data_IF_828598931008
#
_entry.id   IF_828598931008
#
_cell.length_a   1.000
_cell.length_b   1.000
_cell.length_c   1.000
_cell.angle_alpha   90.00
_cell.angle_beta   90.00
_cell.angle_gamma   90.00
#
_symmetry.space_group_name_H-M   'P 1'
#
loop_
_entity.id
_entity.type
_entity.pdbx_description
1 polymer ?
#
# COMPACT_ATOMS: atom_id res chain seq x y z
N UNK A 1 51.25 -27.24 33.40
CA UNK A 1 49.88 -27.38 32.42
C UNK A 1 49.61 -28.84 32.04
N UNK A 2 49.00 -30.20 32.24
CA UNK A 2 49.22 -31.21 31.43
C UNK A 2 48.90 -30.84 30.67
N UNK A 3 49.47 -31.62 29.30
CA UNK A 3 48.99 -31.53 27.66
C UNK A 3 47.41 -32.01 27.96
N UNK A 4 46.72 -32.50 28.22
CA UNK A 4 45.94 -33.03 28.48
C UNK A 4 44.77 -31.37 28.63
N UNK A 5 44.69 -30.65 29.77
CA UNK A 5 44.04 -28.98 29.71
C UNK A 5 44.30 -28.56 28.75
N UNK A 6 45.53 -28.18 28.54
CA UNK A 6 45.77 -27.70 27.22
C UNK A 6 44.88 -27.76 25.93
N UNK A 7 44.59 -29.21 25.61
CA UNK A 7 43.51 -29.63 24.35
C UNK A 7 42.44 -29.87 24.48
N UNK A 8 41.77 -29.71 26.38
CA UNK A 8 40.27 -29.54 26.61
C UNK A 8 39.93 -27.99 26.34
N UNK A 9 41.20 -27.49 26.55
CA UNK A 9 40.75 -25.85 26.40
C UNK A 9 40.50 -25.23 24.99
N UNK A 10 41.62 -26.42 24.18
CA UNK A 10 41.37 -25.68 22.73
C UNK A 10 40.31 -25.95 22.06
N UNK A 11 39.78 -27.50 22.31
CA UNK A 11 38.34 -27.92 22.16
C UNK A 11 37.21 -26.89 22.71
N UNK A 12 37.25 -26.71 23.91
CA UNK A 12 36.45 -25.60 24.29
C UNK A 12 36.42 -24.48 23.37
N UNK A 13 37.21 -23.82 22.85
CA UNK A 13 37.19 -22.91 22.31
C UNK A 13 37.24 -22.73 20.99
N UNK A 14 36.97 -24.05 20.06
CA UNK A 14 36.94 -24.27 19.16
C UNK A 14 35.15 -24.53 19.12
N UNK A 15 34.55 -25.18 19.67
CA UNK A 15 33.34 -25.38 20.19
C UNK A 15 32.59 -24.19 20.14
N UNK A 16 33.14 -23.26 21.11
CA UNK A 16 32.29 -22.02 21.31
C UNK A 16 32.70 -20.86 20.27
N UNK A 17 33.83 -21.17 19.46
CA UNK A 17 33.39 -20.38 17.98
C UNK A 17 32.92 -21.23 17.11
N UNK A 18 32.47 -22.23 16.75
CA UNK A 18 31.43 -22.81 16.29
C UNK A 18 30.00 -22.22 16.69
N UNK A 19 29.91 -22.69 17.72
CA UNK A 19 28.78 -21.56 18.61
C UNK A 19 28.50 -20.37 18.15
N UNK A 20 29.10 -19.50 18.44
CA UNK A 20 29.28 -17.86 17.75
C UNK A 20 28.80 -17.56 16.26
N UNK A 21 29.63 -18.36 15.62
CA UNK A 21 29.55 -18.73 14.59
C UNK A 21 27.87 -18.88 13.39
N UNK A 22 27.64 -20.19 14.37
CA UNK A 22 25.81 -20.44 14.18
C UNK A 22 25.05 -19.29 14.63
N UNK A 23 25.09 -18.63 15.70
CA UNK A 23 24.21 -17.77 16.03
C UNK A 23 23.91 -16.91 15.12
N UNK A 24 25.39 -16.28 14.73
CA UNK A 24 25.48 -15.11 14.05
C UNK A 24 24.77 -15.31 12.68
N UNK A 25 25.16 -16.24 11.83
CA UNK A 25 24.61 -17.05 10.90
C UNK A 25 22.64 -17.04 10.88
N UNK A 26 22.12 -17.76 11.99
CA UNK A 26 20.89 -17.43 12.34
C UNK A 26 20.10 -16.00 12.32
N UNK A 27 21.15 -15.38 12.94
CA UNK A 27 20.42 -14.01 13.32
C UNK A 27 20.52 -13.34 11.41
N UNK A 28 21.46 -13.49 11.13
CA UNK A 28 21.75 -13.21 9.86
C UNK A 28 20.11 -13.87 9.13
N UNK A 29 20.10 -14.54 9.10
CA UNK A 29 18.68 -15.21 8.67
C UNK A 29 17.29 -14.84 9.37
N UNK A 30 17.15 -14.72 9.91
CA UNK A 30 16.13 -14.42 10.57
C UNK A 30 16.25 -12.40 10.46
N UNK A 31 17.55 -11.78 10.13
CA UNK A 31 17.11 -10.25 9.87
C UNK A 31 16.38 -10.45 7.87
N UNK A 32 17.23 -11.65 7.14
CA UNK A 32 16.80 -11.34 6.03
C UNK A 32 15.17 -11.91 6.37
N UNK A 33 14.70 -13.04 6.65
CA UNK A 33 13.52 -13.08 6.85
C UNK A 33 12.46 -12.26 7.02
N UNK A 34 13.02 -11.26 7.83
CA UNK A 34 12.57 -9.93 9.06
C UNK A 34 11.92 -9.07 7.59
N UNK A 35 12.71 -8.82 6.53
CA UNK A 35 12.92 -7.89 5.82
C UNK A 35 12.07 -8.68 4.59
N UNK A 36 12.29 -10.12 4.47
CA UNK A 36 11.27 -10.67 3.48
C UNK A 36 9.76 -10.37 3.95
N UNK A 37 9.96 -10.11 5.53
CA UNK A 37 8.57 -10.57 6.31
C UNK A 37 7.47 -9.62 6.17
N UNK A 38 8.22 -8.19 6.15
CA UNK A 38 8.02 -6.85 5.40
C UNK A 38 7.69 -6.63 4.55
N UNK A 39 8.66 -7.25 3.48
CA UNK A 39 8.17 -7.30 2.42
C UNK A 39 7.21 -8.24 1.61
N UNK A 40 6.74 -9.39 2.28
CA UNK A 40 5.70 -10.30 2.85
C UNK A 40 4.20 -10.35 3.73
N UNK A 41 4.82 -8.52 3.65
CA UNK A 41 3.28 -8.52 5.06
C UNK A 41 3.12 -9.39 5.97
N UNK A 42 3.88 -9.28 7.45
CA UNK A 42 2.48 -9.45 8.37
C UNK A 42 1.64 -8.84 7.51
N UNK A 43 0.41 -9.23 7.36
CA UNK A 43 -0.75 -8.67 6.82
C UNK A 43 -1.15 -8.16 8.50
N UNK A 44 -0.51 -6.80 8.62
CA UNK A 44 -1.25 -5.90 9.26
C UNK A 44 -2.66 -6.14 8.96
N UNK A 45 -3.85 -6.15 9.33
CA UNK A 45 -5.43 -6.72 8.76
C UNK A 45 -5.39 -5.34 8.53
N UNK A 46 -5.71 -5.61 6.94
CA UNK A 46 -6.30 -4.27 5.85
C UNK A 46 -6.91 -3.08 6.66
N UNK A 47 -7.58 -3.23 7.64
CA UNK A 47 -8.58 -2.45 8.37
C UNK A 47 -7.80 -1.88 9.20
N UNK A 48 -6.40 -1.85 9.42
CA UNK A 48 -5.87 -1.18 10.49
C UNK A 48 -4.96 0.01 9.91
N UNK A 49 -4.38 -0.23 8.58
CA UNK A 49 -4.06 0.74 7.87
C UNK A 49 -4.51 1.78 7.07
N UNK A 50 -4.92 2.76 7.51
CA UNK A 50 -5.84 4.27 7.00
C UNK A 50 -6.97 4.52 7.52
N UNK A 51 -7.86 5.17 6.76
CA UNK A 51 -9.28 5.22 7.61
C UNK A 51 -10.31 4.26 7.74
N UNK A 52 -11.20 4.09 8.60
CA UNK A 52 -11.88 3.58 8.57
C UNK A 52 -13.04 3.67 7.17
N UNK A 53 -13.10 2.24 6.75
CA UNK A 53 -14.74 2.44 5.32
C UNK A 53 -15.66 2.69 6.16
N UNK A 54 -16.30 3.47 5.65
CA UNK A 54 -17.36 4.58 5.79
C UNK A 54 -16.92 5.83 6.57
N UNK A 55 -15.22 6.05 7.21
CA UNK A 55 -15.85 7.53 7.85
C UNK A 55 -15.51 8.25 6.93
N UNK A 56 -15.72 9.90 7.17
CA UNK A 56 -14.90 11.01 6.15
C UNK A 56 -13.82 10.94 6.53
N UNK A 57 -13.43 11.35 5.17
CA UNK A 57 -12.04 12.22 4.76
C UNK A 57 -11.92 13.60 4.97
N UNK A 58 -10.92 14.24 6.01
CA UNK A 58 -10.80 15.39 6.11
C UNK A 58 -10.53 16.21 5.13
N UNK A 59 -11.65 17.78 5.85
CA UNK A 59 -11.34 18.70 4.49
C UNK A 59 -10.46 18.83 3.69
N UNK A 60 -9.04 18.85 3.93
CA UNK A 60 -7.67 18.89 3.33
C UNK A 60 -7.30 18.42 2.88
N UNK A 61 -7.83 16.91 2.52
CA UNK A 61 -7.92 15.61 1.77
C UNK A 61 -9.10 16.00 0.31
N UNK A 62 -10.13 16.67 0.73
CA UNK A 62 -11.36 17.06 -0.28
C UNK A 62 -11.14 18.13 -1.10
N UNK A 63 -10.32 19.12 -0.57
CA UNK A 63 -9.72 20.46 -1.28
C UNK A 63 -8.81 19.80 -2.31
N UNK A 64 -8.06 19.02 -2.22
CA UNK A 64 -6.94 17.98 -3.30
C UNK A 64 -7.54 17.54 -4.53
N UNK A 65 -8.92 16.86 -4.06
CA UNK A 65 -9.89 16.26 -5.22
C UNK A 65 -10.01 17.24 -6.11
N UNK A 66 -10.50 16.78 -7.74
CA UNK A 66 -10.77 17.31 -8.90
C UNK A 66 -12.05 17.94 -7.98
N UNK A 67 -12.64 19.41 -9.09
CA UNK A 67 -13.77 19.69 -8.59
C UNK A 67 -15.05 18.57 -9.24
N UNK A 68 -14.40 17.70 -9.92
CA UNK A 68 -15.51 16.53 -10.69
C UNK A 68 -15.24 15.19 -9.75
N UNK A 69 -14.17 15.42 -8.78
CA UNK A 69 -14.01 14.23 -8.14
C UNK A 69 -14.67 14.04 -6.35
N UNK A 70 -15.44 15.63 -6.59
CA UNK A 70 -16.08 15.22 -5.00
C UNK A 70 -17.03 14.24 -4.97
N UNK A 71 -17.85 13.92 -6.33
CA UNK A 71 -18.87 12.97 -6.04
C UNK A 71 -17.88 11.53 -6.21
N UNK A 72 -17.02 11.17 -6.74
CA UNK A 72 -16.03 10.08 -6.95
C UNK A 72 -14.53 10.05 -6.95
N UNK A 73 -13.87 9.93 -6.47
CA UNK A 73 -12.19 9.71 -6.56
C UNK A 73 -11.76 8.63 -5.71
N UNK A 74 -10.41 8.48 -6.55
CA UNK A 74 -9.31 7.35 -5.95
C UNK A 74 -8.06 8.23 -6.17
N UNK A 75 -7.57 7.87 -4.52
CA UNK A 75 -6.42 8.36 -3.97
C UNK A 75 -5.45 7.20 -3.99
N UNK A 76 -4.68 7.40 -4.79
CA UNK A 76 -3.07 6.50 -4.98
C UNK A 76 -1.99 6.55 -4.11
N UNK A 77 -1.60 5.92 -3.14
CA UNK A 77 -0.33 6.50 -2.18
C UNK A 77 0.92 6.01 -2.87
N UNK A 78 1.94 6.19 -3.28
CA UNK A 78 3.02 5.65 -4.07
C UNK A 78 4.21 6.29 -3.55
N UNK A 79 5.28 5.65 -3.19
CA UNK A 79 6.57 6.19 -2.37
C UNK A 79 7.57 6.49 -3.34
N UNK A 80 8.66 7.15 -3.22
CA UNK A 80 10.32 7.10 -4.18
C UNK A 80 10.94 6.41 -3.50
N UNK A 81 10.53 5.79 -2.14
CA UNK A 81 11.56 4.94 -1.51
C UNK A 81 11.10 3.13 -1.64
N UNK A 82 9.69 3.46 -2.34
CA UNK A 82 8.88 1.76 -2.07
C UNK A 82 9.84 1.37 -3.53
N UNK A 83 10.41 0.00 -3.46
CA UNK A 83 10.46 -0.07 -5.00
C UNK A 83 9.01 -0.76 -6.08
N UNK A 84 8.25 -1.48 -5.36
CA UNK A 84 6.58 -1.76 -5.88
C UNK A 84 6.07 -0.82 -6.33
N UNK A 85 6.39 0.85 -5.76
CA UNK A 85 5.74 1.40 -6.83
C UNK A 85 6.17 2.27 -8.07
N UNK A 86 7.16 1.63 -8.23
CA UNK A 86 8.51 2.39 -9.82
C UNK A 86 7.64 1.27 -10.53
N UNK A 87 7.60 0.15 -10.25
CA UNK A 87 7.46 -1.01 -10.91
C UNK A 87 5.48 -0.52 -11.18
N UNK A 88 4.35 -0.23 -10.35
CA UNK A 88 3.28 -0.34 -10.19
C UNK A 88 3.36 0.55 -11.61
N UNK A 89 4.46 2.21 -11.16
CA UNK A 89 3.71 3.36 -12.38
C UNK A 89 4.64 3.33 -13.36
N UNK A 90 5.00 2.77 -13.83
CA UNK A 90 5.99 2.33 -14.92
C UNK A 90 4.72 1.15 -15.84
N UNK A 91 4.23 0.58 -15.06
CA UNK A 91 3.27 -0.08 -15.67
C UNK A 91 2.11 0.36 -16.35
N UNK A 92 1.75 1.28 -15.08
CA UNK A 92 0.23 2.07 -15.56
C UNK A 92 0.64 2.91 -16.71
N UNK A 93 1.98 3.26 -17.08
CA UNK A 93 2.59 4.05 -18.33
C UNK A 93 1.73 4.03 -19.78
N UNK A 94 1.41 2.93 -20.16
CA UNK A 94 -0.03 2.58 -21.30
C UNK A 94 -1.52 2.48 -21.28
N UNK A 95 -1.45 2.18 -19.55
CA UNK A 95 -3.14 2.62 -19.37
C UNK A 95 -3.69 3.98 -19.04
N UNK A 96 -4.79 4.13 -19.71
CA UNK A 96 -6.15 5.01 -19.39
C UNK A 96 -6.62 4.93 -18.70
N UNK A 97 -6.87 5.85 -17.83
CA UNK A 97 -8.06 5.51 -16.98
C UNK A 97 -9.39 6.82 -16.94
N UNK A 98 -10.72 6.28 -16.95
CA UNK A 98 -11.85 7.45 -17.61
C UNK A 98 -11.99 7.96 -15.99
N UNK A 99 -11.75 7.15 -15.03
CA UNK A 99 -11.92 7.50 -13.24
C UNK A 99 -11.46 8.61 -12.56
N UNK A 100 -11.23 9.55 -12.01
CA UNK A 100 -10.59 10.90 -11.17
C UNK A 100 -9.48 10.09 -10.13
N UNK A 101 -8.46 9.79 -10.49
CA UNK A 101 -7.48 9.52 -9.78
C UNK A 101 -6.38 10.28 -9.67
N UNK A 102 -5.89 10.56 -8.43
CA UNK A 102 -4.73 11.62 -7.63
C UNK A 102 -4.26 10.84 -6.71
N UNK A 103 -2.23 10.72 -7.43
CA UNK A 103 -1.53 10.11 -6.98
C UNK A 103 -0.69 11.06 -5.91
N UNK A 104 -0.95 10.33 -4.62
CA UNK A 104 -0.32 11.08 -3.60
C UNK A 104 1.51 11.29 -3.54
N UNK A 105 2.42 11.40 -3.96
CA UNK A 105 3.46 11.08 -3.73
C UNK A 105 4.57 11.68 -2.66
N UNK A 106 4.33 11.19 -1.64
CA UNK A 106 5.11 11.89 -0.32
C UNK A 106 6.69 11.41 -0.44
N UNK A 107 7.32 12.54 -0.14
CA UNK A 107 8.96 12.29 0.13
C UNK A 107 9.29 13.63 -0.57
N UNK A 108 10.81 13.95 -0.27
CA UNK A 108 11.67 15.28 -1.13
C UNK A 108 12.39 14.79 -1.45
N UNK A 109 12.97 15.29 -2.67
CA UNK A 109 13.73 15.43 -3.62
C UNK A 109 13.79 14.94 -5.00
N UNK A 110 14.77 14.81 -6.20
CA UNK A 110 14.33 14.45 -7.18
C UNK A 110 14.32 13.09 -7.39
N UNK A 111 14.18 12.16 -6.62
CA UNK A 111 13.67 10.85 -7.03
C UNK A 111 12.23 10.85 -6.63
N UNK A 112 11.66 12.20 -5.91
CA UNK A 112 10.17 11.44 -5.69
C UNK A 112 9.73 12.60 -7.20
N UNK A 113 10.03 13.41 -7.54
CA UNK A 113 9.99 14.13 -8.93
C UNK A 113 10.10 13.21 -10.13
N UNK A 114 11.19 11.99 -10.60
CA UNK A 114 11.43 11.14 -11.31
C UNK A 114 10.33 10.01 -11.20
N UNK A 115 9.67 10.24 -9.57
CA UNK A 115 8.59 8.86 -9.90
C UNK A 115 7.42 9.63 -10.43
N UNK A 116 6.74 10.90 -10.00
CA UNK A 116 5.88 11.71 -10.16
C UNK A 116 6.08 12.03 -11.88
N UNK A 117 6.87 11.90 -12.78
CA UNK A 117 7.03 12.08 -14.00
C UNK A 117 6.83 10.76 -14.54
N UNK A 118 7.05 9.95 -14.02
CA UNK A 118 6.26 8.56 -14.75
C UNK A 118 5.26 8.45 -14.63
N UNK A 119 4.27 8.96 -13.67
CA UNK A 119 2.82 8.86 -13.70
C UNK A 119 2.12 9.28 -14.69
N UNK A 120 1.79 8.72 -15.05
CA UNK A 120 0.52 8.81 -16.12
C UNK A 120 -0.23 10.48 -16.47
N UNK A 121 -0.14 11.07 -17.36
CA UNK A 121 -1.00 12.19 -17.24
C UNK A 121 -2.14 12.45 -17.13
N UNK A 122 -3.46 11.78 -17.16
CA UNK A 122 -4.46 11.32 -17.10
C UNK A 122 -4.58 11.21 -15.57
N UNK A 123 -3.47 10.73 -14.60
CA UNK A 123 -3.63 10.63 -13.03
C UNK A 123 -3.22 12.15 -12.69
N UNK A 124 -3.91 13.15 -11.92
CA UNK A 124 -3.78 14.11 -11.12
C UNK A 124 -2.26 13.49 -10.01
N UNK A 125 -1.42 14.51 -10.12
CA UNK A 125 -0.06 14.30 -9.10
C UNK A 125 0.05 15.54 -7.97
N UNK A 126 0.37 15.00 -6.96
CA UNK A 126 0.25 15.75 -5.72
C UNK A 126 1.52 15.74 -4.85
N UNK A 127 2.35 16.72 -4.98
CA UNK A 127 3.88 16.58 -4.46
C UNK A 127 4.00 16.93 -2.95
N UNK A 128 4.99 16.48 -2.11
CA UNK A 128 5.69 17.41 -0.88
C UNK A 128 5.46 18.70 -0.81
N UNK A 129 5.12 19.85 0.23
CA UNK A 129 4.67 18.56 1.74
C UNK A 129 3.50 18.60 1.32
N UNK A 130 2.21 18.61 0.56
CA UNK A 130 0.92 18.21 0.45
C UNK A 130 0.84 16.60 0.81
N UNK A 131 1.56 16.14 -0.06
CA UNK A 131 1.53 14.62 -0.58
C UNK A 131 1.79 14.04 1.14
N UNK A 132 2.54 14.61 1.61
CA UNK A 132 3.21 14.02 3.44
C UNK A 132 1.60 14.42 4.39
N UNK A 133 1.50 15.58 3.99
CA UNK A 133 0.35 15.91 4.95
C UNK A 133 -0.86 15.37 4.56
N UNK A 134 -1.52 15.10 3.47
CA UNK A 134 -2.42 14.37 3.36
C UNK A 134 -2.89 12.82 3.49
N UNK A 135 -1.32 12.06 3.43
CA UNK A 135 -1.33 10.82 3.74
C UNK A 135 -1.20 10.83 5.30
N UNK A 136 -0.25 11.74 5.86
CA UNK A 136 -0.78 11.56 7.43
C UNK A 136 -2.08 12.13 8.04
N UNK A 137 -2.81 12.45 7.62
CA UNK A 137 -4.20 13.10 8.01
C UNK A 137 -5.01 11.76 6.99
N UNK A 138 -4.91 11.16 6.60
CA UNK A 138 -5.41 9.64 6.25
C UNK A 138 -4.90 8.98 6.99
N UNK A 139 -3.65 8.72 7.84
CA UNK A 139 -3.06 7.42 8.81
C UNK A 139 -2.59 6.42 7.67
N UNK A 140 -2.15 6.66 6.21
CA UNK A 140 -1.49 6.34 5.41
C UNK A 140 -0.13 5.58 5.54
N UNK A 141 0.16 4.60 5.73
CA UNK A 141 1.65 4.00 6.15
C UNK A 141 2.20 3.37 5.29
N UNK A 142 1.55 2.60 4.36
CA UNK A 142 1.81 1.09 3.68
C UNK A 142 1.60 2.26 2.08
N UNK A 143 2.35 1.37 1.54
CA UNK A 143 2.55 1.61 -0.17
C UNK A 143 3.21 0.36 -0.88
N UNK A 144 2.19 0.55 -2.13
CA UNK A 144 1.38 1.19 -2.67
C UNK A 144 0.02 0.91 -2.32
N UNK A 145 -0.83 1.56 -2.01
CA UNK A 145 -2.00 1.84 -1.57
C UNK A 145 -2.62 2.53 -2.23
N UNK A 146 -4.27 2.41 -2.27
CA UNK A 146 -5.40 2.64 -2.83
C UNK A 146 -6.77 3.11 -1.89
N UNK A 147 -7.00 4.42 -1.92
CA UNK A 147 -8.85 4.61 -1.44
C UNK A 147 -9.43 5.29 -2.61
N UNK A 148 -10.45 4.77 -2.06
CA UNK A 148 -11.95 4.80 -3.08
C UNK A 148 -13.20 5.85 -2.02
N UNK A 149 -12.87 7.26 -2.56
CA UNK A 149 -13.57 8.24 -1.73
C UNK A 149 -14.75 8.64 -2.58
N UNK A 150 -16.06 8.61 -2.03
CA UNK A 150 -17.39 8.62 -2.72
C UNK A 150 -18.14 9.87 -1.65
N UNK A 151 -18.62 10.82 -2.22
CA UNK A 151 -19.15 11.98 -1.65
C UNK A 151 -18.37 12.04 0.15
N UNK A 152 -16.74 12.40 -0.32
CA UNK A 152 -16.21 12.64 1.29
C UNK A 152 -16.22 11.35 1.40
N UNK A 153 -16.41 10.39 1.79
CA UNK A 153 -16.56 9.36 2.60
C UNK A 153 -15.76 7.93 1.88
N UNK A 154 -14.77 7.23 2.82
CA UNK A 154 -13.67 6.16 2.52
C UNK A 154 -15.38 5.31 2.31
N UNK A 155 -14.94 4.61 1.05
CA UNK A 155 -15.99 3.73 0.41
C UNK A 155 -15.12 1.95 0.58
N UNK A 156 -14.23 2.20 -0.10
CA UNK A 156 -13.15 0.81 -0.21
C UNK A 156 -11.67 1.55 0.00
N UNK A 157 -10.79 0.59 0.31
CA UNK A 157 -8.95 0.51 0.82
C UNK A 157 -8.96 -0.77 0.21
N UNK A 158 -7.19 -0.54 -0.34
CA UNK A 158 -6.49 -1.92 -0.72
C UNK A 158 -5.38 -1.53 -0.77
N UNK A 159 -4.27 -2.34 -0.28
CA UNK A 159 -3.17 -2.52 -0.55
C UNK A 159 -2.74 -3.08 -1.75
N UNK A 160 -1.98 -3.04 -2.87
CA UNK A 160 -1.69 -3.44 -4.18
C UNK A 160 -0.58 -3.97 -4.25
N UNK A 161 -0.21 -5.53 -4.10
CA UNK A 161 0.74 -6.72 -3.73
C UNK A 161 1.10 -6.80 -5.84
N UNK A 162 0.11 -6.45 -6.33
CA UNK A 162 0.56 -7.07 -8.07
C UNK A 162 0.46 -5.86 -8.79
N UNK A 163 0.72 -4.82 -8.16
CA UNK A 163 0.78 -3.50 -8.97
C UNK A 163 0.00 -3.00 -9.89
N UNK A 164 0.37 -2.72 -10.94
CA UNK A 164 -0.89 -2.00 -11.75
C UNK A 164 -2.08 -2.76 -12.47
N UNK A 165 -1.86 -4.31 -12.16
CA UNK A 165 -3.17 -5.00 -12.29
C UNK A 165 -3.75 -5.08 -11.14
N UNK A 166 -3.66 -4.67 -9.68
CA UNK A 166 -4.35 -4.75 -9.04
C UNK A 166 -4.92 -3.30 -8.88
N UNK A 167 -4.21 -2.57 -9.03
CA UNK A 167 -5.08 -0.75 -9.10
C UNK A 167 -5.87 -0.57 -10.27
N UNK A 168 -6.22 -1.26 -11.30
CA UNK A 168 -7.15 -1.39 -12.46
C UNK A 168 -7.91 -2.33 -11.84
N UNK A 169 -8.27 -3.58 -11.49
CA UNK A 169 -8.86 -4.16 -11.37
C UNK A 169 -10.02 -3.54 -10.07
N UNK A 170 -9.32 -2.94 -8.85
CA UNK A 170 -10.05 -1.92 -8.00
C UNK A 170 -10.84 -1.10 -8.70
N UNK A 171 -10.41 -0.71 -9.43
CA UNK A 171 -10.36 0.70 -10.25
C UNK A 171 -12.11 0.79 -11.11
N UNK A 172 -12.25 -0.87 -12.13
CA UNK A 172 -12.90 -1.32 -12.49
C UNK A 172 -14.29 -1.76 -11.56
N UNK A 173 -13.81 -2.61 -10.93
CA UNK A 173 -14.72 -3.53 -9.24
C UNK A 173 -15.52 -1.89 -9.25
N UNK A 174 -15.29 -0.84 -8.67
CA UNK A 174 -15.61 0.77 -8.47
C UNK A 174 -17.54 0.49 -9.25
N UNK A 175 -16.98 0.32 -10.51
CA UNK A 175 -17.71 0.89 -11.87
C UNK A 175 -19.12 -0.24 -11.49
N UNK A 176 -18.82 -1.50 -11.24
CA UNK A 176 -19.49 -2.67 -11.39
C UNK A 176 -20.53 -2.73 -9.76
N UNK A 177 -20.09 -2.39 -8.32
CA UNK A 177 -20.46 -2.47 -7.14
C UNK A 177 -21.84 -1.37 -7.46
N UNK A 178 -22.13 -0.50 -7.76
CA UNK A 178 -22.80 0.58 -8.15
C UNK A 178 -24.38 0.39 -8.47
N UNK A 179 -24.13 -0.89 -9.74
CA UNK A 179 -24.95 -1.74 -10.68
C UNK A 179 -25.28 -3.08 -10.43
N UNK A 180 -25.02 -3.62 -8.98
CA UNK A 180 -25.20 -4.91 -8.48
C UNK A 180 -25.74 -4.15 -7.45
N UNK A 181 -25.51 -3.39 -6.72
CA UNK A 181 -26.54 -2.77 -5.83
C UNK A 181 -27.77 -2.63 -6.07
N UNK A 182 -28.18 -1.82 -7.39
CA UNK A 182 -29.00 -1.44 -7.67
C UNK A 182 -30.34 -2.83 -7.92
N UNK A 183 -29.76 -4.15 -8.64
CA UNK A 183 -29.91 -5.43 -8.68
C UNK A 183 -30.74 -6.22 -8.17
N UNK A 184 -29.61 -5.86 -6.60
CA UNK A 184 -30.36 -6.90 -5.67
C UNK A 184 -31.64 -6.66 -4.59
N UNK A 185 -31.55 -4.92 -4.54
CA UNK A 185 -32.67 -4.16 -4.39
C UNK A 185 -33.74 -4.56 -4.87
N UNK A 186 -33.75 -4.27 -6.28
CA UNK A 186 -34.73 -4.57 -7.13
C UNK A 186 -35.47 -6.19 -7.21
N UNK A 187 -34.67 -7.21 -7.06
CA UNK A 187 -35.13 -8.46 -6.75
C UNK A 187 -35.91 -8.69 -5.47
N UNK A 188 -35.20 -8.36 -4.29
CA UNK A 188 -35.94 -8.18 -2.85
C UNK A 188 -37.01 -7.82 -2.80
N UNK A 189 -37.51 -6.57 -3.67
CA UNK A 189 -38.51 -5.78 -3.52
C UNK A 189 -40.06 -6.81 -5.07
N UNK A 190 -39.27 -7.54 -5.43
CA UNK A 190 -40.51 -8.40 -5.70
C UNK A 190 -40.84 -9.45 -5.14
N UNK A 191 -40.16 -10.37 -4.52
CA UNK A 191 -40.63 -11.41 -3.57
C UNK A 191 -41.06 -10.66 -2.59
N UNK A 192 -41.51 -9.48 -1.94
CA UNK A 192 -42.17 -9.38 -1.06
C UNK A 192 -43.90 -8.86 -1.64
N UNK A 193 -44.00 -8.25 -2.62
CA UNK A 193 -45.23 -7.94 -2.88
C UNK A 193 -45.74 -9.28 -3.75
N UNK A 194 -45.59 -10.54 -3.73
CA UNK A 194 -45.94 -11.44 -4.66
C UNK A 194 -46.73 -12.94 -3.30
N UNK A 195 -46.70 -11.98 -2.28
CA UNK A 195 -47.34 -13.20 -1.18
C UNK A 195 -49.06 -12.52 -0.48
#
# INVERSE_FOLDING_TARGET
MSALAIAALVLVCVWLGVLTLVVILLVRQIGLLTVRLSVAGEATPLDDDGPEIGSSVPEDVVAVLPDQAEEHAYLLLVSSTCRPCWELVADLGEHRFEQNIVALVPGHGEKAGELAALVPSDIQVTLDPDATRLAGALQLESTPFVLEVEQGTVRRKAFLHEGASDLIAFVESGNGAAEKKNFVEITEKEEIEGR
#
